data_IF_700769450190
#
_entry.id   IF_700769450190
#
_cell.length_a   1.000
_cell.length_b   1.000
_cell.length_c   1.000
_cell.angle_alpha   90.00
_cell.angle_beta   90.00
_cell.angle_gamma   90.00
#
_symmetry.space_group_name_H-M   'P 1'
#
loop_
_entity.id
_entity.type
_entity.pdbx_description
1 polymer ?
#
# COMPACT_ATOMS: atom_id res chain seq x y z
N UNK A 1 28.08 19.18 -45.20
CA UNK A 1 28.41 19.45 -43.95
C UNK A 1 28.05 20.66 -43.54
N UNK A 2 27.60 20.05 -42.59
CA UNK A 2 26.42 21.24 -41.09
C UNK A 2 25.47 20.99 -41.22
N UNK A 3 25.08 20.01 -40.40
CA UNK A 3 23.53 20.36 -39.59
C UNK A 3 23.87 19.63 -38.37
N UNK A 4 24.92 18.93 -37.98
CA UNK A 4 25.55 18.69 -36.86
C UNK A 4 26.18 19.39 -35.29
N UNK A 5 26.70 20.58 -36.21
CA UNK A 5 26.92 21.70 -35.37
C UNK A 5 25.84 22.50 -34.39
N UNK A 6 24.89 22.35 -35.42
CA UNK A 6 23.34 23.19 -34.84
C UNK A 6 23.05 22.21 -34.00
N UNK A 7 22.97 20.48 -34.25
CA UNK A 7 22.59 19.89 -33.04
C UNK A 7 23.26 19.57 -31.88
N UNK A 8 24.37 20.04 -31.95
CA UNK A 8 25.24 19.89 -30.71
C UNK A 8 24.94 21.56 -29.83
N UNK A 9 25.00 22.47 -30.41
CA UNK A 9 24.65 23.36 -29.90
C UNK A 9 23.09 23.71 -29.19
N UNK A 10 21.96 22.75 -30.06
CA UNK A 10 20.75 23.07 -29.35
C UNK A 10 20.89 21.69 -28.27
N UNK A 11 21.39 21.21 -27.97
CA UNK A 11 21.79 20.16 -27.19
C UNK A 11 22.54 21.10 -25.65
N UNK A 12 23.54 21.97 -26.17
CA UNK A 12 24.01 22.21 -24.64
C UNK A 12 23.11 23.62 -24.41
N UNK A 13 22.42 24.17 -24.74
CA UNK A 13 21.11 24.80 -24.29
C UNK A 13 20.18 24.39 -23.30
N UNK A 14 20.23 22.62 -23.45
CA UNK A 14 18.97 21.78 -22.36
C UNK A 14 19.53 21.42 -20.87
N UNK A 15 20.05 22.32 -20.66
CA UNK A 15 20.36 21.94 -19.00
C UNK A 15 20.71 20.90 -18.45
N UNK A 16 21.15 20.51 -17.08
CA UNK A 16 20.86 19.20 -16.81
C UNK A 16 19.73 18.80 -16.58
N UNK A 17 19.32 17.54 -16.96
CA UNK A 17 18.19 16.89 -16.51
C UNK A 17 17.81 16.85 -14.94
N UNK A 18 16.77 17.33 -15.01
CA UNK A 18 16.33 17.40 -13.21
C UNK A 18 15.89 16.15 -12.68
N UNK A 19 16.04 15.35 -11.48
CA UNK A 19 15.58 14.17 -10.57
C UNK A 19 14.07 14.71 -10.17
N UNK A 20 13.37 14.04 -11.06
CA UNK A 20 11.91 13.89 -10.34
C UNK A 20 11.52 12.50 -9.41
N UNK A 21 10.47 13.11 -8.29
CA UNK A 21 10.23 11.71 -7.44
C UNK A 21 8.88 12.04 -8.04
N UNK A 22 8.87 10.15 -8.68
CA UNK A 22 7.10 10.10 -8.39
C UNK A 22 6.48 8.80 -7.75
N UNK A 23 5.51 8.97 -6.76
CA UNK A 23 5.02 7.94 -5.96
C UNK A 23 3.84 7.48 -6.69
N UNK A 24 3.80 6.16 -6.35
CA UNK A 24 2.59 5.42 -6.58
C UNK A 24 1.84 4.74 -5.75
N UNK A 25 0.63 4.95 -5.90
CA UNK A 25 0.11 4.09 -4.40
C UNK A 25 -1.12 3.27 -4.68
N UNK A 26 -1.29 2.19 -3.97
CA UNK A 26 -1.66 0.99 -4.13
C UNK A 26 -2.69 0.57 -3.12
N UNK A 27 -4.09 0.71 -2.87
CA UNK A 27 -4.63 0.95 -1.85
C UNK A 27 -5.58 -0.81 -1.74
N UNK A 28 -5.47 -1.32 -0.40
CA UNK A 28 -6.70 -2.12 0.08
C UNK A 28 -7.10 -1.76 1.04
N UNK A 29 -8.49 -1.57 0.57
CA UNK A 29 -9.26 -1.36 1.94
C UNK A 29 -11.01 -2.05 1.99
N UNK A 30 -11.15 -2.27 3.20
CA UNK A 30 -12.34 -3.25 3.56
C UNK A 30 -13.04 -2.82 4.23
N UNK A 31 -14.67 -2.65 4.72
CA UNK A 31 -15.07 -2.06 5.85
C UNK A 31 -16.36 -3.42 5.88
N UNK A 32 -16.40 -4.15 7.03
CA UNK A 32 -16.96 -5.10 7.35
C UNK A 32 -18.50 -4.70 7.42
N UNK A 33 -19.61 -5.19 7.33
CA UNK A 33 -21.00 -5.29 7.28
C UNK A 33 -21.78 -6.23 7.86
N UNK A 34 -21.31 -7.13 8.30
CA UNK A 34 -21.89 -8.43 8.69
C UNK A 34 -22.20 -8.43 10.66
N UNK A 35 -22.95 -8.81 11.13
CA UNK A 35 -23.09 -9.51 12.74
C UNK A 35 -22.43 -10.40 12.93
N UNK A 36 -21.88 -11.29 11.84
CA UNK A 36 -21.54 -12.54 11.83
C UNK A 36 -20.02 -12.80 11.36
N UNK A 37 -19.29 -13.23 12.62
CA UNK A 37 -17.69 -12.93 11.86
C UNK A 37 -17.20 -14.10 11.08
N UNK A 38 -17.62 -15.61 11.26
CA UNK A 38 -17.52 -16.57 11.17
C UNK A 38 -17.48 -16.53 9.81
N UNK A 39 -18.79 -15.80 9.12
CA UNK A 39 -19.28 -15.48 7.54
C UNK A 39 -18.83 -14.11 7.12
N UNK A 40 -18.05 -13.18 7.85
CA UNK A 40 -17.50 -12.09 7.58
C UNK A 40 -15.93 -12.35 6.93
N UNK A 41 -15.12 -12.98 6.21
CA UNK A 41 -13.89 -13.05 5.94
C UNK A 41 -13.66 -12.16 4.74
N UNK A 42 -12.60 -11.14 4.83
CA UNK A 42 -12.38 -10.55 3.53
C UNK A 42 -10.33 -11.33 3.02
N UNK A 43 -10.70 -11.26 1.86
CA UNK A 43 -8.97 -12.30 2.16
C UNK A 43 -8.51 -11.25 0.20
N UNK A 44 -7.53 -10.66 -0.17
CA UNK A 44 -6.91 -10.35 -1.01
C UNK A 44 -5.48 -10.42 -1.45
N UNK A 45 -5.34 -10.89 -2.52
CA UNK A 45 -3.74 -10.99 -3.07
C UNK A 45 -3.55 -10.01 -4.24
N UNK A 46 -3.26 -8.82 -3.83
CA UNK A 46 -2.52 -7.84 -5.15
C UNK A 46 -0.99 -7.49 -5.25
N UNK A 47 -0.97 -7.63 -6.65
CA UNK A 47 0.33 -7.81 -7.14
C UNK A 47 0.69 -6.24 -7.00
N UNK A 48 2.08 -5.88 -6.48
CA UNK A 48 2.39 -4.45 -6.73
C UNK A 48 3.66 -4.23 -7.56
N UNK A 49 3.76 -3.89 -8.51
CA UNK A 49 4.75 -3.97 -9.66
C UNK A 49 6.39 -2.84 -9.18
N UNK A 50 7.13 -3.10 -8.47
CA UNK A 50 8.42 -2.32 -8.38
C UNK A 50 9.36 -2.73 -9.58
N UNK A 51 9.72 -1.22 -10.20
CA UNK A 51 10.44 -1.04 -11.47
C UNK A 51 11.76 -1.19 -10.73
N UNK A 52 12.83 -1.16 -11.91
CA UNK A 52 14.05 -0.68 -11.44
C UNK A 52 14.42 0.33 -10.95
N UNK A 53 13.78 1.41 -11.38
CA UNK A 53 13.90 2.77 -10.95
C UNK A 53 13.53 3.02 -9.47
N UNK A 54 12.77 1.63 -8.95
CA UNK A 54 12.27 2.19 -7.50
C UNK A 54 13.84 2.93 -6.52
N UNK A 55 13.33 3.98 -5.75
CA UNK A 55 14.34 4.34 -4.62
C UNK A 55 13.60 3.37 -3.26
N UNK A 56 12.85 3.83 -3.27
CA UNK A 56 11.97 2.80 -1.89
C UNK A 56 10.09 2.28 -2.22
N UNK A 57 10.03 1.42 -1.45
CA UNK A 57 8.73 1.15 -0.75
C UNK A 57 8.46 1.35 0.17
N UNK A 58 7.31 1.96 1.00
CA UNK A 58 6.92 1.98 1.89
C UNK A 58 5.09 1.34 2.11
N UNK A 59 5.24 0.92 3.59
CA UNK A 59 3.78 0.31 3.77
C UNK A 59 3.26 0.87 5.23
N UNK A 60 1.66 0.92 4.89
CA UNK A 60 1.50 1.43 5.53
C UNK A 60 0.02 0.78 6.29
N UNK A 61 -0.21 0.96 7.36
CA UNK A 61 -1.21 -0.17 7.87
C UNK A 61 -2.60 0.18 9.14
N UNK A 62 -3.54 0.02 8.80
CA UNK A 62 -4.61 0.77 10.20
C UNK A 62 -5.71 -0.35 10.12
N UNK A 63 -5.45 -0.88 11.37
CA UNK A 63 -7.37 -1.54 11.78
C UNK A 63 -7.96 -0.99 12.64
N UNK A 64 -8.76 -0.70 12.19
CA UNK A 64 -10.34 0.18 13.60
C UNK A 64 -11.02 -1.11 13.85
N UNK A 65 -11.31 -1.42 14.67
CA UNK A 65 -12.06 -2.52 15.53
C UNK A 65 -12.55 -2.24 16.02
N UNK A 66 -13.95 -1.48 16.10
CA UNK A 66 -14.85 -0.85 17.15
C UNK A 66 -15.60 -2.21 17.94
N UNK A 67 -16.34 -1.71 19.11
CA UNK A 67 -16.38 -2.56 20.06
C UNK A 67 -14.99 -3.52 20.95
N UNK A 68 -14.22 -3.20 20.88
CA UNK A 68 -13.23 -3.90 21.35
C UNK A 68 -13.25 -3.85 22.92
N UNK A 69 -13.71 -3.26 23.79
CA UNK A 69 -14.60 -3.29 24.92
C UNK A 69 -14.80 -4.38 24.98
N UNK A 70 -15.97 -4.80 24.25
CA UNK A 70 -17.12 -5.71 24.39
C UNK A 70 -16.41 -7.65 23.34
N UNK A 71 -14.94 -7.52 23.47
CA UNK A 71 -14.39 -8.80 22.99
C UNK A 71 -14.14 -10.21 23.76
N UNK A 72 -14.52 -9.50 24.84
CA UNK A 72 -15.02 -10.97 26.27
C UNK A 72 -16.82 -11.19 25.50
N UNK A 73 -17.86 -10.45 25.24
CA UNK A 73 -19.15 -10.86 24.93
C UNK A 73 -18.88 -11.40 23.33
N UNK A 74 -17.90 -10.86 22.62
CA UNK A 74 -17.93 -11.72 21.07
C UNK A 74 -16.91 -12.33 20.57
N UNK A 75 -16.58 -12.77 21.19
CA UNK A 75 -15.66 -13.90 20.88
C UNK A 75 -14.13 -12.94 20.44
N UNK A 76 -13.22 -13.81 20.39
CA UNK A 76 -11.59 -13.61 19.62
C UNK A 76 -12.03 -14.08 18.06
N UNK A 77 -12.95 -13.54 17.35
CA UNK A 77 -13.08 -14.37 16.11
C UNK A 77 -12.49 -13.26 15.42
N UNK A 78 -12.64 -12.23 15.72
CA UNK A 78 -11.66 -10.79 14.40
C UNK A 78 -10.29 -10.80 14.68
N UNK A 79 -9.53 -10.62 13.17
CA UNK A 79 -7.98 -10.29 13.10
C UNK A 79 -8.03 -10.07 11.78
N UNK A 80 -6.50 -9.00 11.88
CA UNK A 80 -5.96 -8.78 10.00
C UNK A 80 -4.93 -9.62 10.33
N UNK A 81 -4.43 -9.79 9.33
CA UNK A 81 -2.88 -10.03 8.83
C UNK A 81 -2.56 -9.87 6.87
N UNK A 82 -1.62 -9.42 7.03
CA UNK A 82 -0.79 -8.65 5.89
C UNK A 82 0.71 -9.36 5.81
N UNK A 83 0.52 -9.51 4.79
CA UNK A 83 2.02 -10.46 4.30
C UNK A 83 2.65 -9.57 2.98
N UNK A 84 3.69 -8.86 3.37
CA UNK A 84 4.04 -8.25 1.91
C UNK A 84 5.58 -8.92 0.97
N UNK A 85 5.49 -9.98 -0.04
CA UNK A 85 6.62 -11.12 -0.22
C UNK A 85 6.68 -10.37 -1.43
N UNK A 86 8.14 -10.62 -2.00
CA UNK A 86 8.91 -10.13 -2.86
C UNK A 86 8.88 -11.26 -3.81
N UNK A 87 9.10 -11.21 -4.88
CA UNK A 87 9.09 -11.94 -5.97
C UNK A 87 9.77 -13.19 -6.12
N UNK A 88 10.63 -13.50 -5.45
CA UNK A 88 10.59 -15.29 -4.77
C UNK A 88 10.03 -15.36 -3.89
N UNK A 89 8.95 -15.06 -3.21
CA UNK A 89 8.07 -15.57 -2.44
C UNK A 89 8.30 -15.53 -0.95
N UNK A 90 9.79 -14.49 -0.68
CA UNK A 90 9.89 -14.55 0.94
C UNK A 90 8.98 -13.26 1.24
N UNK A 91 8.84 -13.74 2.38
CA UNK A 91 8.26 -12.47 3.31
C UNK A 91 9.39 -11.28 3.70
N UNK A 92 9.06 -10.30 3.38
CA UNK A 92 9.54 -9.02 3.81
C UNK A 92 9.23 -8.35 4.93
N UNK A 93 7.78 -8.45 4.81
CA UNK A 93 7.12 -7.58 6.39
C UNK A 93 5.83 -8.72 6.48
N UNK A 94 5.42 -8.68 7.07
CA UNK A 94 4.66 -9.12 8.03
C UNK A 94 3.37 -8.64 9.26
N UNK A 95 2.18 -8.42 9.65
CA UNK A 95 1.33 -7.53 10.65
C UNK A 95 0.47 -8.51 10.94
N UNK A 96 -0.21 -8.43 12.15
CA UNK A 96 -1.37 -9.29 12.65
C UNK A 96 -1.81 -8.53 13.61
N UNK A 97 -2.80 -8.24 13.90
CA UNK A 97 -3.90 -7.41 14.47
C UNK A 97 -4.99 -8.26 14.69
N UNK A 98 -5.09 -8.72 15.78
CA UNK A 98 -7.03 -8.96 16.37
C UNK A 98 -7.58 -7.85 17.15
N UNK A 99 -7.41 -6.63 17.12
CA UNK A 99 -7.49 -5.43 17.45
C UNK A 99 -7.21 -3.98 16.99
N UNK A 100 -7.34 -2.72 17.26
CA UNK A 100 -7.53 -1.33 16.63
C UNK A 100 -5.88 -1.20 16.90
N UNK A 101 -5.09 -0.97 15.35
CA UNK A 101 -3.60 -0.49 15.40
C UNK A 101 -3.79 -0.26 14.63
N UNK A 102 -2.61 1.06 14.43
CA UNK A 102 -1.92 1.56 13.68
C UNK A 102 -0.57 1.29 13.53
N UNK A 103 0.26 0.87 12.95
CA UNK A 103 1.30 0.57 13.41
C UNK A 103 2.81 1.53 12.45
N UNK A 104 3.49 1.63 13.29
CA UNK A 104 4.88 2.27 12.18
C UNK A 104 5.14 1.93 10.66
N UNK A 105 5.09 3.06 9.96
CA UNK A 105 5.31 3.09 8.90
C UNK A 105 6.39 2.07 8.35
N UNK A 106 6.58 0.40 7.48
CA UNK A 106 7.79 0.14 6.99
C UNK A 106 8.05 0.85 5.84
N UNK A 107 9.47 1.28 5.72
CA UNK A 107 10.13 1.64 4.39
C UNK A 107 11.35 0.61 3.94
N UNK A 108 11.34 0.07 2.73
CA UNK A 108 12.71 -0.70 2.37
C UNK A 108 12.87 0.64 1.36
N UNK A 109 14.73 0.65 1.46
CA UNK A 109 14.97 1.28 0.54
C UNK A 109 16.03 0.36 -0.56
N UNK A 110 16.28 0.78 -1.38
CA UNK A 110 16.18 0.10 -2.65
C UNK A 110 15.76 -0.96 -2.57
N UNK A 111 14.38 -1.23 -2.87
CA UNK A 111 13.62 -2.91 -3.19
C UNK A 111 14.68 -3.23 -4.29
N UNK A 112 13.95 -4.93 -4.25
CA UNK A 112 14.26 -6.00 -5.51
C UNK A 112 13.26 -5.31 -6.51
N UNK A 113 13.86 -5.59 -7.76
CA UNK A 113 12.84 -5.16 -8.71
C UNK A 113 11.65 -6.07 -9.26
N UNK A 114 10.73 -6.06 -9.97
CA UNK A 114 9.76 -7.08 -10.22
C UNK A 114 8.22 -6.91 -9.47
N UNK A 115 7.67 -8.31 -9.77
CA UNK A 115 5.72 -8.00 -8.96
C UNK A 115 6.04 -8.47 -7.92
N UNK A 116 6.12 -7.87 -6.71
CA UNK A 116 5.46 -8.55 -5.27
C UNK A 116 4.19 -8.41 -5.17
N UNK A 117 4.04 -9.18 -4.06
CA UNK A 117 2.36 -9.68 -3.93
C UNK A 117 2.34 -9.05 -2.10
N UNK A 118 1.13 -8.02 -2.38
CA UNK A 118 0.43 -7.67 -1.12
C UNK A 118 -0.67 -9.03 -0.32
N UNK A 119 -0.26 -9.62 0.04
CA UNK A 119 -1.69 -10.45 0.54
C UNK A 119 -2.12 -10.03 2.45
N UNK A 120 -3.37 -10.29 2.25
CA UNK A 120 -4.82 -9.56 2.98
C UNK A 120 -5.34 -10.63 3.32
N UNK A 121 -5.47 -11.03 4.94
CA UNK A 121 -6.34 -11.56 5.23
C UNK A 121 -7.24 -11.36 6.54
N UNK A 122 -8.20 -11.26 6.55
CA UNK A 122 -9.26 -10.33 7.78
C UNK A 122 -10.34 -10.40 7.78
N UNK A 123 -10.90 -10.72 9.71
CA UNK A 123 -11.88 -10.91 9.78
C UNK A 123 -12.69 -9.81 10.62
N UNK A 124 -13.77 -9.99 10.62
CA UNK A 124 -14.30 -8.45 11.13
C UNK A 124 -15.88 -8.06 11.24
N UNK A 125 -16.38 -7.32 12.18
CA UNK A 125 -18.04 -7.66 12.19
C UNK A 125 -18.53 -6.05 11.62
N UNK A 126 -19.40 -5.88 11.33
CA UNK A 126 -20.46 -4.67 10.84
C UNK A 126 -21.58 -4.72 11.17
N UNK A 127 -22.56 -3.69 11.54
CA UNK A 127 -23.85 -3.28 11.72
C UNK A 127 -24.12 -2.14 11.37
N UNK A 128 -25.68 -1.72 11.12
CA UNK A 128 -26.15 -0.09 11.28
C UNK A 128 -27.60 -0.99 11.55
N UNK A 129 -27.81 -0.75 12.78
CA UNK A 129 -29.21 -0.08 13.30
C UNK A 129 -30.01 1.41 12.83
N UNK A 130 -30.55 0.94 11.61
CA UNK A 130 -31.24 2.65 11.45
C UNK A 130 -31.55 3.27 12.51
N UNK A 131 -30.16 4.43 12.49
CA UNK A 131 -30.04 5.83 13.05
C UNK A 131 -30.17 5.44 14.83
N UNK A 132 -30.06 4.62 15.49
CA UNK A 132 -29.73 3.68 16.63
C UNK A 132 -28.20 3.87 17.14
N UNK A 133 -27.63 2.70 15.98
CA UNK A 133 -25.91 2.40 15.77
C UNK A 133 -25.42 1.76 14.93
N UNK A 134 -24.26 2.28 14.71
CA UNK A 134 -23.39 1.69 13.95
C UNK A 134 -22.44 1.46 14.19
N UNK A 135 -21.33 0.46 14.01
CA UNK A 135 -20.18 -0.30 14.26
C UNK A 135 -19.91 -0.83 12.98
N UNK A 136 -18.65 -0.77 12.51
CA UNK A 136 -18.12 -1.25 11.62
C UNK A 136 -16.40 -1.33 11.55
N UNK A 137 -15.64 -2.21 11.87
CA UNK A 137 -14.15 -3.00 11.50
C UNK A 137 -14.43 -2.32 9.90
N UNK A 138 -12.47 -2.04 10.29
CA UNK A 138 -12.43 -1.66 9.23
C UNK A 138 -11.03 -2.03 9.05
N UNK A 139 -10.13 -2.25 7.90
CA UNK A 139 -9.49 -3.01 7.35
C UNK A 139 -8.36 -1.91 6.25
N UNK A 140 -7.55 -1.11 6.26
CA UNK A 140 -6.86 -0.46 5.52
C UNK A 140 -5.29 -1.14 5.18
N UNK A 141 -4.64 -1.03 3.80
CA UNK A 141 -3.10 -0.97 3.93
C UNK A 141 -3.01 -0.66 2.55
N UNK A 142 -1.50 0.55 2.49
CA UNK A 142 -1.69 1.14 1.17
C UNK A 142 -0.20 0.69 1.09
N UNK A 143 0.21 0.67 -0.35
CA UNK A 143 1.90 0.35 -0.75
C UNK A 143 2.13 2.07 -1.63
N UNK A 144 3.15 2.34 -1.29
CA UNK A 144 3.89 3.22 -2.01
C UNK A 144 4.86 3.31 -2.77
N UNK A 145 4.98 3.50 -4.02
CA UNK A 145 6.41 2.63 -4.21
C UNK A 145 6.88 4.21 -5.23
N UNK A 146 7.97 4.47 -4.36
CA UNK A 146 8.87 5.71 -5.12
C UNK A 146 9.88 5.68 -6.01
N UNK A 147 9.68 6.30 -7.13
CA UNK A 147 11.03 5.72 -8.26
C UNK A 147 11.39 7.06 -8.89
N UNK A 148 12.54 7.34 -9.43
CA UNK A 148 13.11 8.51 -10.00
C UNK A 148 13.11 8.58 -11.13
N UNK A 149 13.22 9.33 -11.79
CA UNK A 149 12.77 9.59 -13.34
C UNK A 149 13.81 10.81 -13.75
N UNK A 150 15.03 10.81 -14.58
CA UNK A 150 15.11 11.88 -15.03
C UNK A 150 14.04 12.41 -15.97
N UNK A 151 13.39 13.78 -16.13
CA UNK A 151 12.42 14.88 -16.29
C UNK A 151 13.81 16.19 -16.88
N UNK A 152 13.44 15.93 -18.76
CA UNK A 152 14.07 16.89 -19.16
C UNK A 152 13.23 17.89 -19.35
N UNK A 153 13.31 19.29 -18.96
CA UNK A 153 12.36 20.36 -18.53
C UNK A 153 12.02 20.67 -20.31
N UNK A 154 10.74 20.86 -20.96
CA UNK A 154 10.36 20.89 -21.95
C UNK A 154 9.81 22.20 -21.28
N UNK A 155 10.56 23.51 -22.33
CA UNK A 155 10.03 24.70 -21.95
C UNK A 155 8.81 25.32 -22.49
N UNK A 156 8.12 25.97 -21.89
CA UNK A 156 6.50 25.84 -23.07
C UNK A 156 6.63 27.47 -24.41
#
# INVERSE_FOLDING_TARGET
MGLLPMREAIEEFRGPPGLDVISKTTWVNHTFDSLDPLNSQFSANVPIVIPESARAVRLNFIVEMDLEQFSEMTGDFRYASYQFLDPGGVVKWESNATGSVQEPQLVLTSPDSGTWRLLVDARGYGFELSNLATSKDKVSVWVIVETSELVYSDEN
#
